data_IF_614860736332
#
_entry.id   IF_614860736332
#
_cell.length_a   1.000
_cell.length_b   1.000
_cell.length_c   1.000
_cell.angle_alpha   90.00
_cell.angle_beta   90.00
_cell.angle_gamma   90.00
#
_symmetry.space_group_name_H-M   'P 1'
#
loop_
_entity.id
_entity.type
_entity.pdbx_description
1 polymer ?
#
# COMPACT_ATOMS: atom_id res chain seq x y z
N UNK A 1 12.60 -10.32 8.97
CA UNK A 1 12.97 -10.99 7.81
C UNK A 1 12.13 -10.37 6.62
N UNK A 2 10.88 -9.76 6.69
CA UNK A 2 10.29 -9.06 5.68
C UNK A 2 11.68 -7.66 5.50
N UNK A 3 12.01 -7.25 5.88
CA UNK A 3 13.18 -5.93 5.91
C UNK A 3 14.29 -6.16 5.84
N UNK A 4 14.87 -7.70 5.45
CA UNK A 4 15.87 -8.29 5.51
C UNK A 4 16.25 -8.89 3.75
N UNK A 5 14.88 -9.10 3.34
CA UNK A 5 14.89 -9.25 1.83
C UNK A 5 14.76 -8.17 0.74
N UNK A 6 13.84 -7.19 1.46
CA UNK A 6 13.32 -6.38 0.39
C UNK A 6 14.64 -5.32 -0.15
N UNK A 7 15.36 -5.31 -0.02
CA UNK A 7 17.17 -5.18 -0.48
C UNK A 7 16.96 -5.55 -1.22
N UNK A 8 17.00 -6.80 -1.62
CA UNK A 8 17.38 -7.55 -2.82
C UNK A 8 16.45 -6.76 -3.89
N UNK A 9 15.40 -6.62 -4.16
CA UNK A 9 14.32 -6.09 -5.02
C UNK A 9 14.20 -4.90 -5.09
N UNK A 10 15.51 -3.73 -4.86
CA UNK A 10 15.86 -2.32 -4.87
C UNK A 10 14.72 -1.72 -3.44
N UNK A 11 14.31 -1.97 -2.80
CA UNK A 11 13.68 -1.60 -1.75
C UNK A 11 14.74 -0.98 -0.69
N UNK A 12 13.97 0.34 -0.11
CA UNK A 12 15.07 1.11 1.16
C UNK A 12 14.03 1.27 2.14
N UNK A 13 12.74 1.19 1.73
CA UNK A 13 11.71 1.75 3.02
C UNK A 13 10.31 0.82 2.42
N UNK A 14 9.40 0.51 3.59
CA UNK A 14 8.81 0.25 3.29
C UNK A 14 7.50 0.29 4.25
N UNK A 15 6.13 0.39 4.31
CA UNK A 15 4.76 0.16 5.07
C UNK A 15 4.94 -1.10 5.45
N UNK A 16 4.51 -1.86 6.41
CA UNK A 16 3.86 -3.29 6.60
C UNK A 16 2.69 -3.07 6.82
N UNK A 17 2.09 -4.16 5.66
CA UNK A 17 1.12 -3.70 5.41
C UNK A 17 0.14 -5.41 6.36
N UNK A 18 -0.98 -4.84 6.84
CA UNK A 18 -2.08 -5.77 7.28
C UNK A 18 -3.43 -5.94 6.63
N UNK A 19 -3.73 -7.39 6.73
CA UNK A 19 -4.95 -7.53 6.77
C UNK A 19 -6.31 -7.34 7.74
N UNK A 20 -7.67 -7.45 7.76
CA UNK A 20 -8.37 -7.01 8.70
C UNK A 20 -7.59 -7.99 9.38
N UNK A 21 -7.54 -7.96 11.29
CA UNK A 21 -7.17 -8.70 12.11
C UNK A 21 -7.98 -8.72 13.68
N UNK A 22 -7.67 -9.50 14.32
CA UNK A 22 -8.36 -8.91 16.21
C UNK A 22 -7.51 -7.91 16.47
N UNK A 23 -7.49 -7.18 17.48
CA UNK A 23 -7.37 -6.33 17.86
C UNK A 23 -5.89 -6.55 18.43
N UNK A 24 -5.60 -8.26 19.46
CA UNK A 24 -4.38 -8.44 19.69
C UNK A 24 -3.64 -8.35 18.66
N UNK A 25 -3.79 -9.45 17.13
CA UNK A 25 -3.13 -9.61 16.27
C UNK A 25 -2.27 -8.34 16.22
N UNK A 26 -3.65 -6.88 16.18
CA UNK A 26 -3.06 -5.48 15.25
C UNK A 26 -2.07 -5.13 16.52
N UNK A 27 -2.11 -5.31 17.59
CA UNK A 27 -1.75 -4.50 18.78
C UNK A 27 0.18 -5.65 18.75
N UNK A 28 0.18 -6.39 18.36
CA UNK A 28 1.35 -7.56 18.15
C UNK A 28 2.02 -6.94 16.83
N UNK A 29 1.43 -6.33 15.50
CA UNK A 29 2.01 -6.05 14.67
C UNK A 29 2.20 -4.37 15.07
N UNK A 30 1.89 -3.58 15.40
CA UNK A 30 2.42 -2.20 15.84
C UNK A 30 3.18 -2.01 17.03
N UNK A 31 3.27 -3.03 17.69
CA UNK A 31 4.36 -3.23 19.01
C UNK A 31 5.69 -3.79 18.31
N UNK A 32 5.95 -4.23 17.42
CA UNK A 32 6.68 -5.01 16.41
C UNK A 32 7.29 -3.55 15.56
N UNK A 33 6.12 -3.03 14.91
CA UNK A 33 6.45 -2.00 13.99
C UNK A 33 7.26 -0.97 14.53
N UNK A 34 7.17 -0.59 16.21
CA UNK A 34 7.45 0.78 17.42
C UNK A 34 8.59 0.38 16.98
N UNK A 35 8.78 -1.29 17.71
CA UNK A 35 10.49 -1.49 18.00
C UNK A 35 11.97 -1.49 17.17
N UNK A 36 11.08 -1.74 15.47
CA UNK A 36 11.36 -1.58 14.57
C UNK A 36 12.13 -0.24 14.29
N UNK A 37 11.29 0.18 14.07
CA UNK A 37 11.37 1.99 13.93
C UNK A 37 11.93 2.43 14.91
N UNK A 38 12.40 2.08 16.16
CA UNK A 38 12.82 2.24 17.38
C UNK A 38 14.93 1.95 17.19
N UNK A 39 14.47 0.71 16.52
CA UNK A 39 15.70 0.55 16.26
C UNK A 39 16.10 -0.45 15.31
N UNK A 40 16.20 0.32 14.11
CA UNK A 40 16.54 0.22 12.88
C UNK A 40 17.70 -1.06 12.33
N UNK A 41 17.90 -1.92 11.89
CA UNK A 41 18.68 -2.62 11.40
C UNK A 41 19.56 -2.80 10.16
N UNK A 42 21.10 -3.05 11.08
CA UNK A 42 21.71 -2.76 9.38
C UNK A 42 21.37 -4.24 8.32
N UNK A 43 21.29 -3.90 6.90
CA UNK A 43 21.18 -4.77 6.10
C UNK A 43 19.90 -5.13 5.94
N UNK A 44 19.02 -4.13 6.48
CA UNK A 44 17.36 -4.05 6.36
C UNK A 44 16.64 -2.55 6.09
N UNK A 45 15.69 -3.01 5.24
CA UNK A 45 15.02 -1.78 4.50
C UNK A 45 14.45 -1.11 5.60
N UNK A 46 14.05 -0.10 5.78
CA UNK A 46 13.69 0.91 6.84
C UNK A 46 12.17 0.59 6.98
N UNK A 47 11.83 0.12 7.94
CA UNK A 47 10.58 0.03 8.61
C UNK A 47 9.77 1.71 8.29
N UNK A 48 8.80 1.93 8.02
CA UNK A 48 8.09 3.00 8.20
C UNK A 48 6.61 2.69 9.28
N UNK A 49 5.81 3.33 9.56
CA UNK A 49 4.79 3.45 10.04
C UNK A 49 3.40 2.51 9.47
N UNK A 50 2.57 1.87 9.97
CA UNK A 50 1.87 0.70 9.23
C UNK A 50 0.97 1.23 8.20
N UNK A 51 0.60 0.44 7.34
CA UNK A 51 -0.65 0.51 6.76
C UNK A 51 -1.73 -0.53 6.75
N UNK A 52 -2.59 0.05 7.32
CA UNK A 52 -4.01 -1.15 7.81
C UNK A 52 -4.61 -1.15 6.50
N UNK A 53 -4.76 -1.84 6.06
CA UNK A 53 -5.72 -2.51 4.81
C UNK A 53 -7.01 -3.32 5.79
N UNK A 54 -7.38 -2.37 6.38
CA UNK A 54 -8.24 -2.30 7.72
C UNK A 54 -9.58 -3.20 7.92
N UNK A 55 -9.81 -3.31 9.41
CA UNK A 55 -11.10 -3.71 9.18
C UNK A 55 -12.75 -3.57 8.84
N UNK A 56 -12.55 -1.89 8.46
CA UNK A 56 -13.70 -1.06 7.95
C UNK A 56 -13.73 -0.86 6.73
N UNK A 57 -13.47 -2.02 5.81
CA UNK A 57 -13.99 -2.24 4.38
C UNK A 57 -15.32 -2.77 3.93
N UNK A 58 -15.54 -2.58 3.23
CA UNK A 58 -17.05 -3.49 2.49
C UNK A 58 -16.73 -4.87 2.32
N UNK A 59 -17.74 -6.10 3.06
CA UNK A 59 -17.55 -6.98 2.86
C UNK A 59 -17.86 -7.69 1.35
N UNK A 60 -18.88 -6.93 1.02
CA UNK A 60 -19.06 -7.28 -0.84
C UNK A 60 -17.47 -7.25 -1.83
N UNK A 61 -16.78 -6.30 -1.26
CA UNK A 61 -15.56 -6.09 -1.57
C UNK A 61 -14.15 -6.69 -1.10
N UNK A 62 -14.33 -7.53 -0.05
CA UNK A 62 -13.22 -7.80 1.12
C UNK A 62 -12.34 -8.49 0.40
N UNK A 63 -12.33 -9.20 -0.97
CA UNK A 63 -11.16 -10.23 -1.23
C UNK A 63 -11.11 -10.95 -0.63
N UNK A 64 -9.62 -11.60 -0.16
CA UNK A 64 -8.74 -12.19 0.44
C UNK A 64 -8.98 -11.58 2.13
N UNK A 65 -9.94 -11.08 2.45
CA UNK A 65 -10.15 -10.22 3.75
C UNK A 65 -10.48 -11.35 4.93
N UNK A 66 -9.90 -11.56 5.89
CA UNK A 66 -11.01 -12.42 6.85
C UNK A 66 -12.17 -11.70 7.22
N UNK A 67 -13.39 -12.33 6.80
CA UNK A 67 -14.77 -11.71 7.16
C UNK A 67 -15.38 -11.89 8.44
N UNK A 68 -14.51 -12.36 9.20
CA UNK A 68 -14.67 -12.44 10.50
C UNK A 68 -14.04 -11.29 11.36
N UNK A 69 -12.91 -10.53 11.00
CA UNK A 69 -12.30 -9.34 11.12
C UNK A 69 -13.15 -8.17 10.79
N UNK A 70 -14.09 -8.02 9.66
CA UNK A 70 -14.40 -7.15 9.19
C UNK A 70 -15.83 -6.57 10.21
N UNK A 71 -15.60 -4.95 10.14
CA UNK A 71 -16.71 -4.16 11.39
C UNK A 71 -16.98 -3.16 10.71
N UNK A 72 -18.30 -2.89 11.13
CA UNK A 72 -18.95 -1.47 11.01
C UNK A 72 -18.03 -0.19 11.80
N UNK A 73 -17.55 0.87 11.62
CA UNK A 73 -17.24 1.91 11.90
C UNK A 73 -18.63 2.39 12.87
N UNK A 74 -18.24 2.59 14.63
CA UNK A 74 -19.27 2.63 15.66
C UNK A 74 -19.90 3.69 15.36
N UNK A 75 -21.22 4.12 15.80
CA UNK A 75 -22.35 5.48 15.36
C UNK A 75 -22.21 6.44 16.53
N UNK A 76 -20.99 6.89 16.98
CA UNK A 76 -21.06 7.77 18.22
C UNK A 76 -19.44 8.22 18.51
N UNK A 77 -19.05 9.40 18.05
CA UNK A 77 -17.55 10.19 18.84
C UNK A 77 -17.59 10.96 19.19
N UNK A 78 -17.09 11.52 20.05
CA UNK A 78 -16.70 12.30 21.16
C UNK A 78 -15.44 12.77 20.01
N UNK A 79 -15.50 13.64 19.35
CA UNK A 79 -14.42 14.08 18.11
C UNK A 79 -14.00 14.77 19.11
N UNK A 80 -13.01 15.08 19.86
CA UNK A 80 -12.09 16.55 20.28
C UNK A 80 -11.05 16.12 19.11
N UNK A 81 -10.34 17.06 18.58
CA UNK A 81 -9.61 17.06 17.15
C UNK A 81 -8.50 16.54 17.61
N UNK A 82 -8.09 15.22 17.00
CA UNK A 82 -6.70 14.55 17.53
C UNK A 82 -6.88 13.15 18.27
N UNK A 83 -8.21 13.26 19.13
CA UNK A 83 -8.74 11.77 19.68
C UNK A 83 -10.15 11.47 19.82
N UNK A 84 -10.36 10.66 19.87
CA UNK A 84 -11.58 9.91 19.72
C UNK A 84 -11.64 9.09 21.21
N UNK A 85 -13.01 8.84 21.32
CA UNK A 85 -13.81 7.76 22.61
C UNK A 85 -14.06 6.56 21.16
N UNK A 86 -14.08 5.53 21.52
CA UNK A 86 -15.14 4.28 21.19
C UNK A 86 -14.61 3.35 21.87
N UNK A 87 -15.70 2.60 22.41
CA UNK A 87 -15.71 0.88 22.59
C UNK A 87 -15.33 -0.04 21.52
N UNK A 88 -14.95 0.35 20.54
CA UNK A 88 -14.61 -0.49 19.23
C UNK A 88 -12.61 -0.90 19.51
N UNK A 89 -12.27 -2.16 20.02
CA UNK A 89 -10.76 -2.48 20.86
C UNK A 89 -9.97 -2.76 19.63
N UNK A 90 -10.00 -2.65 18.06
CA UNK A 90 -9.47 -2.18 16.99
C UNK A 90 -9.02 -0.32 16.89
N UNK A 91 -9.89 0.15 17.11
CA UNK A 91 -9.48 1.71 17.26
C UNK A 91 -9.23 2.04 18.18
N UNK A 92 -9.42 1.28 19.62
CA UNK A 92 -8.34 1.63 20.91
C UNK A 92 -7.09 1.26 20.16
N UNK A 93 -6.93 0.27 19.58
CA UNK A 93 -5.31 -0.21 19.30
C UNK A 93 -4.62 0.84 18.49
N UNK A 94 -5.57 1.15 17.77
CA UNK A 94 -4.94 1.80 16.87
C UNK A 94 -5.08 3.29 17.71
N UNK A 95 -5.40 3.72 18.10
CA UNK A 95 -4.91 5.37 18.95
C UNK A 95 -4.04 5.29 20.09
N UNK A 96 -3.72 3.87 20.64
CA UNK A 96 -2.91 3.55 21.31
C UNK A 96 -1.48 3.91 20.69
N UNK A 97 -1.05 3.43 19.63
CA UNK A 97 0.09 3.18 18.73
C UNK A 97 -0.16 4.49 17.34
N UNK A 98 -0.62 5.11 17.53
CA UNK A 98 -1.13 6.34 16.34
C UNK A 98 0.74 6.69 15.72
N UNK A 99 1.54 6.74 16.25
CA UNK A 99 2.55 7.13 15.69
C UNK A 99 3.51 6.33 14.69
N UNK A 100 2.73 5.00 15.04
CA UNK A 100 3.25 4.02 14.17
C UNK A 100 2.01 3.41 13.18
N UNK A 101 0.94 4.16 13.16
CA UNK A 101 -0.08 3.86 11.44
C UNK A 101 0.27 5.04 10.66
N UNK A 102 0.16 5.09 9.62
CA UNK A 102 0.94 5.65 8.78
C UNK A 102 -0.50 5.70 7.78
N UNK A 103 -1.02 4.77 7.35
CA UNK A 103 -2.36 5.17 6.35
C UNK A 103 -3.32 3.75 6.57
N UNK A 104 -4.64 3.87 6.51
CA UNK A 104 -5.38 3.24 6.88
C UNK A 104 -6.60 3.33 5.67
N UNK A 105 -7.32 2.02 5.05
CA UNK A 105 -7.19 1.45 4.06
C UNK A 105 -9.24 1.81 4.48
N UNK A 106 -9.83 2.58 3.93
CA UNK A 106 -11.27 2.84 4.56
C UNK A 106 -12.55 2.62 3.32
N UNK A 107 -13.51 1.97 3.37
CA UNK A 107 -14.81 2.38 2.69
C UNK A 107 -15.86 3.06 3.41
N UNK A 108 -15.96 4.16 2.74
CA UNK A 108 -16.52 5.46 3.15
C UNK A 108 -18.28 5.60 3.17
N UNK A 109 -18.44 4.27 2.48
CA UNK A 109 -19.99 4.29 2.50
C UNK A 109 -20.47 3.44 3.54
N UNK A 110 -19.51 2.64 4.29
CA UNK A 110 -20.36 2.08 5.05
C UNK A 110 -21.02 3.12 6.13
N UNK A 111 -22.15 2.54 7.21
CA UNK A 111 -22.44 3.82 8.03
C UNK A 111 -20.86 3.91 8.89
N UNK A 112 -21.49 5.76 9.30
CA UNK A 112 -20.53 6.19 9.91
C UNK A 112 -18.74 5.96 9.15
N UNK A 113 -18.42 5.60 8.05
CA UNK A 113 -17.63 5.59 7.34
C UNK A 113 -17.04 6.92 7.06
N UNK A 114 -17.86 8.01 6.84
CA UNK A 114 -17.61 9.63 6.05
C UNK A 114 -17.08 10.09 7.42
N UNK A 115 -17.23 9.48 8.86
CA UNK A 115 -17.27 10.11 10.10
C UNK A 115 -15.84 9.81 10.42
N UNK A 116 -15.53 8.14 10.32
CA UNK A 116 -14.71 7.53 10.46
C UNK A 116 -13.47 8.07 9.24
N UNK A 117 -13.87 8.91 8.39
CA UNK A 117 -12.29 9.27 7.52
C UNK A 117 -12.33 10.49 7.91
N UNK A 118 -13.12 11.48 8.27
CA UNK A 118 -12.36 13.05 8.96
C UNK A 118 -11.98 12.65 10.30
N UNK A 119 -11.97 11.86 11.51
CA UNK A 119 -11.69 11.17 12.22
C UNK A 119 -10.07 10.50 11.91
N UNK A 120 -9.15 9.57 11.16
CA UNK A 120 -8.40 9.84 10.92
C UNK A 120 -7.65 10.16 10.16
N UNK A 121 -7.86 11.80 9.24
CA UNK A 121 -7.67 12.74 8.83
C UNK A 121 -6.78 13.71 10.18
N UNK A 122 -7.61 14.05 10.96
CA UNK A 122 -7.72 14.45 11.76
C UNK A 122 -6.97 14.33 12.98
N UNK A 123 -6.09 13.20 13.04
CA UNK A 123 -4.97 12.07 14.19
C UNK A 123 -4.07 12.05 13.48
N UNK A 124 -3.95 13.01 11.97
CA UNK A 124 -2.67 12.51 10.99
C UNK A 124 -2.59 11.18 10.23
N UNK A 125 -3.59 10.33 9.73
CA UNK A 125 -3.48 9.12 9.64
C UNK A 125 -3.57 9.32 7.85
N UNK A 126 -3.15 8.90 7.10
CA UNK A 126 -3.62 8.83 5.54
C UNK A 126 -4.61 8.02 5.61
N UNK A 127 -5.86 8.39 5.18
CA UNK A 127 -7.20 7.78 4.66
C UNK A 127 -6.95 7.36 3.62
N UNK A 128 -6.36 5.99 2.85
CA UNK A 128 -6.76 5.57 1.68
C UNK A 128 -8.44 4.90 1.23
N UNK A 129 -8.42 5.71 -0.22
CA UNK A 129 -10.08 4.53 -0.13
C UNK A 129 -9.84 3.53 -1.10
N UNK A 130 -10.45 2.79 -0.49
CA UNK A 130 -10.47 1.06 -1.17
C UNK A 130 -11.09 -0.47 -0.53
N UNK A 131 -11.21 -1.11 -1.02
CA UNK A 131 -12.19 -2.43 -0.51
C UNK A 131 -13.88 -1.61 -0.91
N UNK A 132 -14.41 -1.35 -1.49
CA UNK A 132 -15.48 -0.51 -1.06
C UNK A 132 -16.56 -0.18 -2.63
N UNK A 133 -17.86 -0.18 -1.68
CA UNK A 133 -19.09 0.04 -2.82
C UNK A 133 -19.34 1.68 -2.80
N UNK A 134 -18.22 2.33 -2.78
CA UNK A 134 -18.69 3.42 -2.65
C UNK A 134 -19.37 3.95 -4.13
N UNK A 135 -20.66 5.20 -4.40
CA UNK A 135 -20.47 5.36 -5.55
C UNK A 135 -19.23 6.84 -6.01
N UNK A 136 -19.80 7.14 -7.27
CA UNK A 136 -18.92 8.27 -7.19
C UNK A 136 -18.89 10.05 -6.47
N UNK A 137 -20.18 10.11 -6.49
CA UNK A 137 -20.09 11.44 -5.58
C UNK A 137 -20.03 11.01 -3.74
N UNK A 138 -20.39 9.40 -2.86
CA UNK A 138 -19.67 9.15 -1.79
C UNK A 138 -18.43 9.49 -1.66
N UNK A 139 -17.51 8.33 -3.46
CA UNK A 139 -15.72 9.22 -3.37
C UNK A 139 -15.63 10.43 -3.02
N UNK A 140 -15.97 11.35 -3.87
CA UNK A 140 -15.72 12.71 -3.96
C UNK A 140 -15.95 12.92 -2.58
N UNK A 141 -16.86 13.13 -1.69
CA UNK A 141 -17.45 13.58 -0.96
C UNK A 141 -16.08 12.81 0.36
N UNK A 142 -15.49 11.58 0.31
CA UNK A 142 -14.46 11.12 1.26
C UNK A 142 -12.90 11.80 0.97
N UNK A 143 -12.97 12.23 -0.26
CA UNK A 143 -12.00 12.95 -0.86
C UNK A 143 -11.41 14.41 -0.13
N UNK A 144 -13.12 14.94 -0.58
CA UNK A 144 -12.91 16.11 0.25
C UNK A 144 -13.06 16.51 2.38
N UNK A 145 -13.69 15.12 2.52
CA UNK A 145 -13.57 15.13 4.09
C UNK A 145 -11.95 14.35 4.60
N UNK A 146 -10.90 14.40 3.52
CA UNK A 146 -9.71 14.41 4.04
C UNK A 146 -8.92 13.07 3.60
N UNK A 147 -9.90 11.93 2.84
CA UNK A 147 -8.96 11.17 1.85
C UNK A 147 -7.95 11.58 0.74
N UNK A 148 -7.28 11.34 1.24
CA UNK A 148 -5.54 11.24 0.23
C UNK A 148 -4.86 10.73 -0.46
N UNK A 149 -5.68 8.88 -0.59
CA UNK A 149 -4.71 7.88 -1.29
C UNK A 149 -5.76 6.75 -1.58
N UNK A 150 -5.54 5.77 -2.75
CA UNK A 150 -6.33 4.71 -3.14
C UNK A 150 -6.19 3.88 -3.06
N UNK A 151 -6.22 3.18 -2.31
CA UNK A 151 -5.70 0.81 -1.94
C UNK A 151 -5.87 0.61 -3.42
N UNK A 152 -4.89 -0.14 -4.32
CA UNK A 152 -4.76 -0.65 -5.37
C UNK A 152 -5.83 -0.60 -6.50
N UNK A 153 -5.97 0.70 -7.13
CA UNK A 153 -6.35 1.40 -8.15
C UNK A 153 -7.14 0.38 -9.14
N UNK A 154 -8.62 0.24 -9.50
CA UNK A 154 -9.07 -0.78 -10.39
C UNK A 154 -9.99 -2.31 -9.37
N UNK A 155 -8.79 -2.42 -8.51
CA UNK A 155 -8.99 -3.34 -7.78
C UNK A 155 -9.88 -3.38 -6.36
N UNK A 156 -11.24 -4.39 -6.07
CA UNK A 156 -12.22 -4.05 -5.44
C UNK A 156 -12.61 -2.68 -4.98
N UNK A 157 -13.06 -1.87 -6.15
CA UNK A 157 -13.67 -1.10 -6.16
C UNK A 157 -14.87 -0.85 -7.02
N UNK A 158 -16.12 0.09 -6.92
CA UNK A 158 -16.77 0.47 -8.15
C UNK A 158 -16.13 0.66 -9.63
N UNK A 159 -16.47 -0.13 -10.78
CA UNK A 159 -15.70 0.40 -11.90
C UNK A 159 -16.34 1.56 -12.40
N UNK A 160 -15.51 1.92 -13.55
CA UNK A 160 -16.18 3.07 -14.19
C UNK A 160 -16.65 2.82 -15.76
N UNK A 161 -17.83 3.40 -15.64
CA UNK A 161 -18.57 3.43 -17.19
C UNK A 161 -19.19 4.85 -17.68
N UNK A 162 -19.53 4.76 -18.65
CA UNK A 162 -20.01 6.27 -19.19
C UNK A 162 -20.63 6.62 -18.61
N UNK A 163 -21.98 6.28 -17.32
CA UNK A 163 -22.99 6.72 -16.68
C UNK A 163 -22.42 6.45 -15.43
N UNK A 164 -22.03 5.69 -14.80
CA UNK A 164 -21.98 5.76 -13.51
C UNK A 164 -19.87 5.50 -13.59
N UNK A 165 -19.75 6.62 -13.52
CA UNK A 165 -18.01 6.51 -12.99
C UNK A 165 -17.79 5.75 -11.69
N UNK A 166 -18.16 5.54 -10.73
CA UNK A 166 -18.03 5.20 -9.51
C UNK A 166 -16.30 5.55 -8.89
N UNK A 167 -15.99 4.70 -7.91
CA UNK A 167 -14.89 5.05 -7.43
C UNK A 167 -13.96 5.40 -8.01
N UNK A 168 -13.53 4.34 -8.91
CA UNK A 168 -12.52 4.65 -10.09
C UNK A 168 -12.40 5.96 -10.76
N UNK A 169 -13.63 6.75 -11.28
CA UNK A 169 -14.05 7.61 -11.72
C UNK A 169 -13.49 8.55 -11.23
N UNK A 170 -13.93 8.83 -9.87
CA UNK A 170 -13.84 9.56 -8.44
C UNK A 170 -11.92 10.05 -8.55
N UNK A 171 -11.20 8.43 -8.26
CA UNK A 171 -9.79 8.72 -7.84
C UNK A 171 -9.21 9.07 -9.34
N UNK A 172 -9.83 8.51 -10.86
CA UNK A 172 -9.34 8.78 -11.70
C UNK A 172 -8.78 10.62 -12.21
N UNK A 173 -10.18 10.95 -11.71
CA UNK A 173 -10.59 12.98 -11.85
C UNK A 173 -10.03 13.93 -11.03
N UNK A 174 -9.66 13.39 -9.71
CA UNK A 174 -9.25 13.92 -8.75
C UNK A 174 -7.51 14.36 -8.30
N UNK A 175 -7.10 15.34 -8.67
CA UNK A 175 -5.78 15.98 -8.14
C UNK A 175 -5.64 15.51 -6.70
N UNK A 176 -6.73 15.51 -5.88
CA UNK A 176 -6.36 15.39 -4.31
C UNK A 176 -6.14 14.08 -4.19
N UNK A 177 -5.78 12.85 -4.62
CA UNK A 177 -5.43 11.74 -4.36
C UNK A 177 -4.44 10.99 -4.67
N UNK A 178 -3.58 10.26 -4.40
CA UNK A 178 -3.10 9.84 -4.88
C UNK A 178 -3.28 8.51 -5.31
N UNK A 179 -3.12 7.35 -6.50
CA UNK A 179 -3.93 6.11 -6.90
C UNK A 179 -2.50 5.22 -6.59
N UNK A 180 -2.81 3.67 -5.72
CA UNK A 180 -1.62 3.06 -5.85
C UNK A 180 -2.17 2.16 -6.84
N UNK A 181 -1.07 1.58 -7.62
CA UNK A 181 -1.18 0.56 -8.34
C UNK A 181 -0.19 -0.72 -8.39
N UNK A 182 -0.89 -1.81 -8.35
CA UNK A 182 -0.48 -3.15 -8.67
C UNK A 182 0.26 -3.22 -9.91
N UNK A 183 1.65 -2.93 -10.37
CA UNK A 183 2.11 -3.15 -11.46
C UNK A 183 2.96 -4.22 -11.83
N UNK A 184 1.96 -5.19 -11.76
CA UNK A 184 2.19 -7.15 -12.46
C UNK A 184 1.66 -7.71 -13.47
N UNK A 185 1.09 -6.65 -14.34
CA UNK A 185 -0.01 -7.07 -16.15
C UNK A 185 -0.81 -8.18 -15.00
N UNK A 186 -1.28 -8.30 -14.26
CA UNK A 186 -2.28 -9.19 -14.03
C UNK A 186 -3.31 -8.31 -13.01
N UNK A 187 -2.95 -7.83 -12.17
CA UNK A 187 -4.12 -7.21 -11.47
C UNK A 187 -4.72 -6.08 -12.29
N UNK A 188 -3.76 -5.24 -12.79
CA UNK A 188 -4.19 -4.28 -13.50
C UNK A 188 -3.55 -4.40 -15.02
N UNK A 189 -3.94 -4.50 -16.36
CA UNK A 189 -3.41 -4.71 -17.51
C UNK A 189 -2.80 -3.46 -17.76
N UNK A 190 -1.54 -3.55 -18.61
CA UNK A 190 -0.83 -2.49 -18.83
C UNK A 190 -1.29 -1.50 -19.91
N UNK A 191 -2.06 -1.57 -20.83
CA UNK A 191 -2.92 -0.80 -21.30
C UNK A 191 -3.73 0.14 -19.75
N UNK A 192 -4.47 -0.37 -18.88
CA UNK A 192 -4.90 0.34 -17.99
C UNK A 192 -4.27 0.90 -17.75
N UNK A 193 -3.00 0.10 -17.21
CA UNK A 193 -1.80 1.37 -16.42
C UNK A 193 -1.47 2.89 -16.92
N UNK A 194 -0.96 2.31 -18.62
CA UNK A 194 -1.47 3.56 -19.03
C UNK A 194 -2.50 4.83 -19.35
N UNK A 195 -4.01 4.41 -18.99
CA UNK A 195 -4.87 5.19 -19.34
C UNK A 195 -5.36 5.96 -17.65
N UNK A 196 -4.60 5.40 -16.50
CA UNK A 196 -4.14 5.81 -15.36
C UNK A 196 -3.26 6.84 -14.76
N UNK A 197 -1.86 6.15 -15.84
CA UNK A 197 -0.83 7.38 -16.29
C UNK A 197 -1.18 8.73 -17.10
N UNK A 198 -1.96 8.54 -17.50
CA UNK A 198 -2.41 9.97 -18.44
C UNK A 198 -3.51 10.77 -17.34
N UNK A 199 -4.32 9.93 -17.14
CA UNK A 199 -5.73 10.81 -16.22
C UNK A 199 -4.78 11.72 -14.90
N UNK A 200 -3.45 10.53 -14.16
CA UNK A 200 -3.41 11.36 -12.55
C UNK A 200 -1.61 11.95 -13.09
N UNK A 201 -1.49 11.52 -14.23
CA UNK A 201 0.30 11.85 -14.08
C UNK A 201 0.87 10.58 -13.22
N UNK A 202 1.91 10.13 -13.73
CA UNK A 202 3.45 9.40 -12.98
C UNK A 202 3.18 10.10 -11.11
N UNK A 203 3.06 11.90 -11.08
CA UNK A 203 3.64 12.01 -10.12
C UNK A 203 2.06 12.02 -8.87
N UNK A 204 1.25 11.62 -9.36
CA UNK A 204 -0.17 11.48 -8.27
C UNK A 204 -0.20 9.60 -8.99
N UNK A 205 0.74 9.08 -8.76
CA UNK A 205 0.57 7.51 -8.76
C UNK A 205 1.97 6.43 -8.51
N UNK A 206 0.94 5.58 -7.16
CA UNK A 206 1.89 5.00 -5.90
C UNK A 206 2.24 3.57 -6.96
N UNK A 207 3.44 3.37 -7.36
CA UNK A 207 3.26 1.72 -7.76
C UNK A 207 3.70 0.85 -6.09
N UNK A 208 2.64 -0.36 -6.30
CA UNK A 208 2.74 -0.69 -5.28
C UNK A 208 2.86 -2.52 -5.56
N UNK A 209 3.60 -3.29 -4.86
CA UNK A 209 3.47 -5.08 -4.83
C UNK A 209 2.33 -4.92 -4.19
N UNK A 210 1.50 -4.96 -3.24
CA UNK A 210 0.31 -5.39 -2.72
C UNK A 210 1.51 -6.92 -2.14
N UNK A 211 2.63 -7.03 -2.10
CA UNK A 211 3.33 -8.22 -2.31
C UNK A 211 2.87 -9.22 -1.23
N UNK A 212 2.55 -10.42 -0.43
CA UNK A 212 2.45 -11.36 0.18
C UNK A 212 3.90 -11.93 0.67
N UNK A 213 3.89 -12.80 1.65
CA UNK A 213 4.72 -13.63 1.95
C UNK A 213 5.40 -14.71 0.67
N UNK A 214 4.21 -14.86 -0.30
CA UNK A 214 4.89 -15.70 -1.62
C UNK A 214 5.55 -14.50 -2.51
N UNK A 215 5.83 -13.42 -2.11
CA UNK A 215 6.73 -12.84 -3.25
C UNK A 215 8.27 -13.05 -3.13
N UNK A 216 8.55 -13.08 -4.37
CA UNK A 216 9.96 -13.97 -4.78
C UNK A 216 10.23 -14.97 -5.13
N UNK A 217 9.32 -16.11 -4.49
CA UNK A 217 9.04 -17.47 -3.84
C UNK A 217 8.61 -18.16 -5.57
N UNK A 218 9.38 -19.17 -6.03
CA UNK A 218 9.04 -19.77 -6.99
C UNK A 218 7.72 -20.26 -7.41
N UNK A 219 7.12 -20.20 -8.59
CA UNK A 219 5.80 -21.01 -8.72
C UNK A 219 5.54 -22.03 -7.87
N UNK A 220 4.67 -22.46 -7.32
CA UNK A 220 4.14 -23.85 -6.99
C UNK A 220 4.45 -23.73 -5.18
N UNK A 221 5.45 -22.60 -4.69
CA UNK A 221 5.36 -22.09 -3.17
C UNK A 221 3.88 -22.12 -2.67
N UNK A 222 4.00 -22.64 -1.06
CA UNK A 222 2.70 -22.24 -0.54
C UNK A 222 3.42 -21.18 0.79
N UNK A 223 2.79 -20.19 1.45
CA UNK A 223 3.12 -19.40 2.47
C UNK A 223 1.57 -18.86 2.81
N UNK A 224 1.49 -18.04 3.82
CA UNK A 224 0.24 -17.85 4.95
C UNK A 224 -0.03 -16.40 4.86
N UNK A 225 -1.00 -15.81 4.28
CA UNK A 225 -1.64 -13.85 4.52
C UNK A 225 -3.31 -14.30 5.68
N UNK A 226 -2.95 -13.67 7.31
CA UNK A 226 -4.05 -13.62 7.68
C UNK A 226 -4.07 -15.06 8.47
N UNK A 227 -3.21 -15.85 8.68
CA UNK A 227 -3.62 -17.43 8.96
C UNK A 227 -4.08 -18.15 7.87
N UNK A 228 -4.27 -17.83 6.93
CA UNK A 228 -4.39 -18.44 5.55
C UNK A 228 -3.58 -18.93 4.73
N UNK A 229 -3.69 -20.42 4.28
CA UNK A 229 -3.00 -20.72 2.89
C UNK A 229 -3.30 -20.18 1.63
N UNK A 230 -1.79 -19.52 1.14
CA UNK A 230 -1.84 -18.94 -0.11
C UNK A 230 -0.74 -19.79 -1.01
N UNK A 231 -0.89 -20.34 -2.21
CA UNK A 231 -0.53 -20.80 -3.55
C UNK A 231 0.13 -19.58 -4.13
N UNK A 232 1.77 -19.90 -4.73
CA UNK A 232 2.58 -18.81 -5.69
C UNK A 232 1.98 -19.18 -6.96
N UNK A 233 1.60 -18.98 -7.68
CA UNK A 233 1.27 -19.02 -8.94
C UNK A 233 1.61 -17.80 -9.82
N UNK A 234 0.74 -17.43 -10.93
CA UNK A 234 0.79 -15.99 -11.47
C UNK A 234 0.40 -14.45 -10.73
N UNK A 235 -0.51 -15.03 -9.40
CA UNK A 235 -1.00 -14.12 -8.69
C UNK A 235 -0.39 -14.92 -6.96
N UNK A 236 -0.83 -14.92 -6.15
CA UNK A 236 -1.34 -15.38 -4.56
C UNK A 236 -2.88 -15.85 -5.12
N UNK A 237 -3.05 -16.88 -4.48
CA UNK A 237 -4.10 -17.23 -4.14
C UNK A 237 -4.33 -18.62 -3.45
N UNK A 238 -5.47 -18.29 -2.51
CA UNK A 238 -6.65 -19.01 -1.40
C UNK A 238 -6.58 -20.04 -2.31
N UNK A 239 -6.57 -21.04 -1.37
CA UNK A 239 -7.75 -22.51 -1.72
C UNK A 239 -8.63 -22.57 -2.27
N UNK A 240 -9.45 -21.58 -2.28
CA UNK A 240 -10.72 -21.05 -3.08
C UNK A 240 -10.77 -20.93 -4.27
N UNK A 241 -9.59 -20.34 -4.87
CA UNK A 241 -9.08 -19.64 -5.84
C UNK A 241 -9.32 -18.27 -5.92
N UNK A 242 -9.57 -17.84 -4.95
CA UNK A 242 -9.62 -16.43 -4.99
C UNK A 242 -8.58 -15.61 -5.12
N UNK A 243 -8.16 -14.69 -5.47
CA UNK A 243 -6.24 -14.21 -5.44
C UNK A 243 -6.52 -13.23 -4.46
N UNK A 244 -5.39 -13.55 -3.75
CA UNK A 244 -4.99 -12.69 -2.49
C UNK A 244 -3.97 -12.06 -2.34
N UNK A 245 -3.61 -10.77 -3.17
CA UNK A 245 -2.90 -10.02 -3.05
C UNK A 245 -2.01 -10.97 -4.15
N UNK A 246 -0.63 -9.80 -4.44
CA UNK A 246 0.28 -10.25 -5.61
C UNK A 246 1.59 -11.12 -4.71
N UNK A 247 2.16 -11.46 -5.70
CA UNK A 247 3.96 -12.43 -5.81
C UNK A 247 5.02 -11.20 -6.42
N UNK A 248 4.57 -9.86 -6.55
CA UNK A 248 4.94 -9.12 -7.26
C UNK A 248 6.07 -8.60 -6.05
N UNK A 249 7.85 -7.96 -6.93
CA UNK A 249 8.92 -7.56 -6.39
C UNK A 249 8.81 -6.08 -6.83
N UNK A 250 9.44 -5.68 -6.15
CA UNK A 250 9.37 -3.99 -6.54
C UNK A 250 10.43 -3.65 -7.69
N UNK A 251 11.27 -3.97 -8.33
CA UNK A 251 12.23 -4.35 -9.30
C UNK A 251 11.36 -5.24 -10.54
N UNK A 252 10.22 -5.77 -10.24
CA UNK A 252 10.11 -6.45 -11.27
C UNK A 252 8.38 -5.52 -11.91
N UNK A 253 8.07 -4.92 -10.58
CA UNK A 253 6.99 -3.76 -10.83
C UNK A 253 7.85 -2.34 -11.81
N UNK A 254 8.59 -1.70 -11.06
CA UNK A 254 9.57 -1.18 -12.29
C UNK A 254 9.36 -1.48 -13.57
N UNK A 255 10.18 -3.12 -13.87
CA UNK A 255 10.01 -3.73 -14.78
C UNK A 255 8.93 -3.46 -16.15
N UNK A 256 8.05 -3.91 -15.24
CA UNK A 256 6.56 -3.89 -15.56
C UNK A 256 6.17 -2.30 -16.44
N UNK A 257 6.16 -1.41 -15.08
CA UNK A 257 5.64 -0.20 -15.87
C UNK A 257 7.19 -0.14 -16.98
N UNK A 258 7.87 0.21 -17.12
CA UNK A 258 9.18 0.71 -18.09
C UNK A 258 8.97 -0.23 -19.58
N UNK A 259 8.33 -1.58 -19.41
CA UNK A 259 8.54 -2.24 -20.45
C UNK A 259 7.34 -2.78 -20.87
N UNK A 260 6.47 -2.51 -20.31
CA UNK A 260 4.96 -2.68 -20.36
C UNK A 260 3.85 -1.78 -20.54
N UNK A 261 4.06 -1.13 -19.35
CA UNK A 261 3.43 -0.37 -19.28
C UNK A 261 3.51 1.21 -20.11
N UNK A 262 4.80 1.43 -20.73
CA UNK A 262 5.49 2.35 -21.41
C UNK A 262 6.29 3.55 -20.58
N UNK A 263 6.42 3.71 -19.07
CA UNK A 263 6.70 5.00 -18.47
C UNK A 263 8.50 4.96 -18.94
N UNK A 264 8.74 6.12 -19.25
CA UNK A 264 9.80 6.47 -19.05
C UNK A 264 10.56 5.91 -17.58
N UNK A 265 11.89 6.02 -18.07
CA UNK A 265 12.52 5.88 -16.87
C UNK A 265 12.39 6.63 -15.59
N UNK A 266 12.62 7.94 -15.40
CA UNK A 266 12.28 8.68 -15.21
C UNK A 266 10.74 8.49 -14.15
N UNK A 267 9.61 8.47 -15.31
CA UNK A 267 8.04 8.10 -14.40
C UNK A 267 8.09 7.11 -13.65
N UNK A 268 8.81 5.81 -14.29
CA UNK A 268 8.95 4.77 -13.30
C UNK A 268 8.96 5.38 -11.90
N UNK A 269 10.55 5.88 -11.77
CA UNK A 269 11.17 6.16 -10.94
C UNK A 269 10.69 6.59 -9.55
N UNK A 270 9.60 7.59 -10.51
CA UNK A 270 8.97 8.88 -9.67
C UNK A 270 7.91 7.79 -8.77
N UNK A 271 6.92 7.00 -9.70
CA UNK A 271 5.91 6.10 -9.35
C UNK A 271 6.13 5.37 -8.57
N UNK A 272 7.32 4.79 -8.34
CA UNK A 272 8.34 3.98 -7.39
C UNK A 272 8.96 4.68 -6.61
N UNK A 273 8.84 5.62 -6.04
CA UNK A 273 10.11 6.30 -5.05
C UNK A 273 9.63 8.17 -4.26
N UNK A 274 9.56 8.62 -5.82
CA UNK A 274 9.15 9.94 -5.36
C UNK A 274 7.79 10.03 -5.03
N UNK A 275 6.75 9.97 -5.64
CA UNK A 275 5.69 10.29 -5.40
C UNK A 275 5.11 9.07 -3.83
N UNK A 276 4.94 7.99 -3.62
CA UNK A 276 5.38 7.43 -2.56
C UNK A 276 6.03 8.48 -1.49
N UNK A 277 7.09 8.68 -1.59
CA UNK A 277 8.32 9.24 -0.31
C UNK A 277 7.12 10.57 -0.27
N UNK A 278 6.54 11.44 -1.22
CA UNK A 278 5.64 12.60 -1.18
C UNK A 278 4.88 12.67 0.00
N UNK A 279 3.71 11.30 -0.52
CA UNK A 279 2.69 10.98 0.24
C UNK A 279 2.66 10.66 1.28
N UNK A 280 4.02 10.28 1.77
CA UNK A 280 4.58 10.03 3.38
C UNK A 280 4.75 11.14 4.17
N UNK A 281 5.07 12.07 3.19
CA UNK A 281 5.84 12.99 3.90
C UNK A 281 7.61 12.78 4.13
N UNK A 282 7.22 11.77 3.40
CA UNK A 282 9.31 11.45 4.14
C UNK A 282 10.41 12.33 3.17
N UNK A 283 10.66 14.07 4.24
CA UNK A 283 12.01 14.41 3.76
C UNK A 283 13.22 14.03 3.42
N UNK A 284 13.60 14.43 1.90
CA UNK A 284 14.87 14.00 1.44
C UNK A 284 14.77 12.30 0.64
N UNK A 285 14.03 11.72 0.85
CA UNK A 285 13.92 10.20 0.31
C UNK A 285 13.17 10.39 -0.99
N UNK A 286 13.42 9.54 -2.18
CA UNK A 286 12.68 9.12 -3.19
C UNK A 286 12.96 10.03 -4.44
N UNK A 287 14.45 10.79 -4.14
CA UNK A 287 14.97 11.83 -4.48
C UNK A 287 16.13 11.41 -4.85
N UNK A 288 17.10 11.86 -6.17
CA UNK A 288 18.62 12.08 -6.04
C UNK A 288 18.91 13.51 -6.60
N UNK A 289 19.64 13.89 -5.11
CA UNK A 289 20.44 15.70 -5.30
C UNK A 289 20.91 15.69 -3.84
N UNK A 290 21.93 16.29 -3.68
CA UNK A 290 23.11 16.80 -2.73
C UNK A 290 21.91 17.48 -1.33
N UNK A 291 22.45 16.43 -0.33
CA UNK A 291 21.51 17.02 0.96
C UNK A 291 20.06 15.63 1.16
N UNK A 292 19.70 14.56 -0.11
CA UNK A 292 19.26 13.62 -0.13
C UNK A 292 19.36 12.63 1.27
N UNK A 293 18.57 11.69 1.47
CA UNK A 293 19.04 10.68 2.04
C UNK A 293 19.84 9.86 0.90
N UNK A 294 20.71 9.47 1.03
CA UNK A 294 21.38 7.84 0.08
C UNK A 294 21.43 6.87 0.25
N UNK A 295 19.62 6.64 0.45
CA UNK A 295 18.56 5.49 -0.02
C UNK A 295 18.81 4.84 -1.52
N UNK A 296 19.61 4.36 -2.08
CA UNK A 296 19.20 4.42 -3.70
C UNK A 296 19.46 2.60 -3.75
N UNK A 297 19.24 2.57 -4.91
CA UNK A 297 18.72 1.12 -6.09
C UNK A 297 19.42 1.16 -7.12
N UNK A 298 20.40 0.42 -7.52
CA UNK A 298 21.46 0.36 -8.49
C UNK A 298 20.77 -0.54 -9.56
N UNK A 299 20.31 -0.36 -10.81
CA UNK A 299 19.93 -1.15 -11.74
C UNK A 299 20.62 -1.61 -13.04
N UNK A 300 21.29 -2.78 -13.32
CA UNK A 300 21.55 -2.82 -15.14
C UNK A 300 20.71 -2.66 -15.91
N UNK A 301 21.14 -2.71 -17.43
CA UNK A 301 20.68 -2.55 -18.49
C UNK A 301 19.38 -3.40 -18.67
N UNK A 302 19.09 -4.57 -18.16
CA UNK A 302 18.18 -5.18 -17.95
C UNK A 302 17.39 -4.86 -17.31
N UNK A 303 17.18 -3.90 -16.46
CA UNK A 303 16.44 -3.29 -14.77
C UNK A 303 16.57 -4.41 -13.99
N UNK A 304 17.71 -5.36 -13.80
CA UNK A 304 17.95 -6.41 -12.39
C UNK A 304 18.42 -5.50 -11.30
N UNK A 305 18.19 -5.26 -10.35
CA UNK A 305 18.54 -4.51 -8.99
C UNK A 305 20.42 -5.09 -8.64
N UNK A 306 21.29 -4.22 -8.85
CA UNK A 306 23.09 -4.70 -9.03
C UNK A 306 22.70 -4.60 -7.04
N UNK A 307 22.94 -3.34 -6.59
CA UNK A 307 22.79 -2.80 -5.68
C UNK A 307 21.68 -1.89 -4.77
N UNK A 308 21.37 -2.38 -3.59
CA UNK A 308 20.77 -1.40 -2.51
C UNK A 308 21.58 -0.53 -1.61
N UNK A 309 21.47 0.73 -1.57
CA UNK A 309 21.97 1.44 -0.39
C UNK A 309 21.01 1.82 0.18
N UNK A 310 21.08 2.10 1.53
CA UNK A 310 20.28 2.54 2.73
C UNK A 310 21.45 3.52 3.75
N UNK A 311 21.20 4.76 3.55
CA UNK A 311 21.30 5.69 4.36
C UNK A 311 23.22 5.98 3.91
N UNK A 312 23.00 5.85 2.87
CA UNK A 312 24.75 5.70 2.02
C UNK A 312 25.67 4.18 2.42
N UNK A 313 25.10 3.34 2.77
CA UNK A 313 25.74 2.13 3.19
C UNK A 313 25.21 1.00 2.07
N UNK A 314 25.65 0.21 1.64
CA UNK A 314 25.75 -0.84 0.95
C UNK A 314 25.03 -2.16 1.96
N UNK A 315 23.69 -2.48 1.31
CA UNK A 315 22.92 -2.97 2.69
C UNK A 315 22.16 -4.84 1.24
N UNK A 316 22.58 -4.58 -0.12
CA UNK A 316 22.35 -5.47 -0.59
C UNK A 316 23.56 -5.63 -2.17
N UNK A 317 24.48 -6.58 -2.37
CA UNK A 317 25.23 -6.52 -3.58
C UNK A 317 24.84 -7.95 -4.30
N UNK A 318 23.81 -7.63 -5.64
CA UNK A 318 24.05 -8.78 -6.38
C UNK A 318 25.02 -9.48 -7.50
N UNK A 319 26.11 -8.70 -7.26
CA UNK A 319 27.23 -9.39 -8.35
C UNK A 319 27.78 -10.12 -7.39
N UNK A 320 27.91 -10.27 -6.03
CA UNK A 320 28.87 -11.28 -4.85
C UNK A 320 27.52 -12.29 -4.84
N UNK A 321 26.67 -12.45 -5.67
CA UNK A 321 25.69 -13.53 -5.30
C UNK A 321 25.92 -14.92 -6.51
N UNK A 322 26.56 -14.06 -7.36
CA UNK A 322 26.92 -14.94 -8.52
C UNK A 322 27.58 -16.56 -8.02
N UNK A 323 27.87 -18.21 -8.23
CA UNK A 323 28.21 -19.11 -7.46
C UNK A 323 29.70 -19.21 -8.16
#
# INVERSE_FOLDING_TARGET
AIAAMLPRYGVTAFCPTTVACSADALKTVLDEVRALRAAPQHGCARVLPAHLESNFINQDFKGAQPLECLRMPPAKRTLDIGRWTTDDDVLQTIQAALPDVGIMTVAPELANGMDLVRALTAAGIIVSLGHSGADYETSLAAIAAGARQATHLFNRMTPMTSRDPGMVGAVLSSDDVCAEIICDGRHVHPAVMRVAMAAKSPARIMAITDGTAGSGLPRGSTATLGGRRITVEDVARLDDGTMAGSVLTMDRAFACLVGQAGAGLVDGARMCSTSPARELGLQGHGVLGAGAVADLAVLDANLNVRQTWIGGEPVFDGLSLRP
#
